data_IF_706844075157
#
_entry.id   IF_706844075157
#
_cell.length_a   1.000
_cell.length_b   1.000
_cell.length_c   1.000
_cell.angle_alpha   90.00
_cell.angle_beta   90.00
_cell.angle_gamma   90.00
#
_symmetry.space_group_name_H-M   'P 1'
#
loop_
_entity.id
_entity.type
_entity.pdbx_description
1 polymer ?
#
# COMPACT_ATOMS: atom_id res chain seq x y z
N UNK A 1 -15.19 -3.90 -22.43
CA UNK A 1 -14.06 -4.26 -23.23
C UNK A 1 -13.43 -5.58 -23.03
N UNK A 2 -13.54 -6.13 -23.63
CA UNK A 2 -13.77 -7.80 -23.42
C UNK A 2 -12.37 -8.88 -24.01
N UNK A 3 -12.03 -9.32 -23.54
CA UNK A 3 -10.77 -10.20 -24.23
C UNK A 3 -11.02 -11.53 -24.76
N UNK A 4 -10.83 -11.45 -26.07
CA UNK A 4 -11.82 -12.53 -26.86
C UNK A 4 -10.35 -13.50 -27.64
N UNK A 5 -10.26 -14.04 -26.40
CA UNK A 5 -8.50 -15.12 -26.61
C UNK A 5 -9.12 -16.62 -26.05
N UNK A 6 -8.69 -17.41 -26.79
CA UNK A 6 -9.47 -18.94 -26.41
C UNK A 6 -8.57 -19.10 -24.66
N UNK A 7 -9.33 -20.00 -23.86
CA UNK A 7 -9.08 -20.47 -22.86
C UNK A 7 -7.09 -20.69 -23.21
N UNK A 8 -6.23 -20.72 -22.41
CA UNK A 8 -5.45 -21.52 -22.10
C UNK A 8 -4.18 -20.94 -23.18
N UNK A 9 -4.63 -19.93 -24.22
CA UNK A 9 -3.49 -19.29 -25.08
C UNK A 9 -2.56 -18.12 -23.98
N UNK A 10 -1.99 -17.59 -24.66
CA UNK A 10 -0.84 -16.58 -23.99
C UNK A 10 -1.20 -15.50 -24.31
N UNK A 11 -1.63 -14.34 -23.77
CA UNK A 11 -2.04 -13.31 -24.13
C UNK A 11 -0.40 -12.27 -24.91
N UNK A 12 -0.94 -11.83 -26.20
CA UNK A 12 0.32 -11.02 -26.84
C UNK A 12 -0.19 -9.26 -26.99
N UNK A 13 0.53 -8.74 -27.69
CA UNK A 13 0.51 -7.73 -27.72
C UNK A 13 -0.64 -7.11 -28.43
N UNK A 14 -0.43 -8.08 -29.46
CA UNK A 14 -2.09 -7.70 -30.67
C UNK A 14 -3.50 -7.90 -30.39
N UNK A 15 -3.63 -8.73 -29.25
CA UNK A 15 -4.91 -9.38 -28.09
C UNK A 15 -4.93 -7.90 -27.81
N UNK A 16 -4.69 -7.18 -27.21
CA UNK A 16 -4.59 -5.73 -26.41
C UNK A 16 -5.81 -4.90 -27.29
N UNK A 17 -6.90 -3.81 -26.56
CA UNK A 17 -7.54 -3.09 -27.55
C UNK A 17 -6.18 -2.21 -27.44
N UNK A 18 -6.99 -1.26 -28.70
CA UNK A 18 -5.96 -0.53 -28.95
C UNK A 18 -5.53 0.97 -28.04
N UNK A 19 -6.40 0.97 -27.25
CA UNK A 19 -6.00 2.02 -26.31
C UNK A 19 -5.05 1.66 -25.16
N UNK A 20 -4.87 0.61 -25.36
CA UNK A 20 -3.35 -0.06 -24.07
C UNK A 20 -2.21 -0.53 -24.89
N UNK A 21 -2.25 -0.79 -26.46
CA UNK A 21 -1.08 -1.04 -27.19
C UNK A 21 -0.80 0.17 -27.45
N UNK A 22 -1.32 1.25 -27.24
CA UNK A 22 -0.81 2.34 -28.01
C UNK A 22 -0.66 3.61 -26.11
N UNK A 23 -0.65 3.14 -25.46
CA UNK A 23 -0.72 3.93 -24.14
C UNK A 23 1.36 4.03 -24.15
N UNK A 24 1.69 4.95 -23.78
CA UNK A 24 2.87 4.72 -23.72
C UNK A 24 3.27 4.66 -21.98
N UNK A 25 3.77 3.56 -22.04
CA UNK A 25 4.21 3.11 -20.49
C UNK A 25 4.89 3.95 -19.51
N UNK A 26 5.90 4.71 -20.59
CA UNK A 26 6.72 5.91 -19.61
C UNK A 26 6.07 7.15 -19.76
N UNK A 27 4.73 7.39 -19.56
CA UNK A 27 4.13 8.22 -19.51
C UNK A 27 3.40 8.68 -18.03
N UNK A 28 4.15 7.28 -17.02
CA UNK A 28 4.14 8.27 -15.87
C UNK A 28 5.46 8.20 -15.47
N UNK A 29 6.24 9.38 -14.95
CA UNK A 29 7.12 9.55 -14.58
C UNK A 29 7.30 8.97 -12.98
N UNK A 30 6.43 8.22 -12.69
CA UNK A 30 7.20 7.84 -11.01
C UNK A 30 6.45 6.20 -11.21
N UNK A 31 7.43 5.44 -11.52
CA UNK A 31 6.89 3.52 -11.12
C UNK A 31 5.98 3.52 -9.93
N UNK A 32 5.31 2.38 -10.28
CA UNK A 32 4.41 1.88 -9.93
C UNK A 32 4.48 1.01 -8.55
N UNK A 33 5.85 0.53 -7.76
CA UNK A 33 6.31 0.63 -7.26
C UNK A 33 6.19 1.71 -6.11
N UNK A 34 6.66 2.97 -6.49
CA UNK A 34 6.65 4.55 -5.41
C UNK A 34 5.42 4.68 -4.97
N UNK A 35 4.60 4.96 -6.24
CA UNK A 35 2.91 5.44 -5.79
C UNK A 35 2.79 3.77 -4.89
N UNK A 36 2.70 2.54 -4.94
CA UNK A 36 2.19 1.67 -3.81
C UNK A 36 2.73 2.53 -2.31
N UNK A 37 4.20 2.39 -2.66
CA UNK A 37 4.72 2.57 -1.06
C UNK A 37 3.89 3.64 -1.00
N UNK A 38 4.01 4.61 -1.16
CA UNK A 38 3.17 6.21 -1.22
C UNK A 38 1.91 5.87 -0.16
N UNK A 39 0.95 5.33 -1.44
CA UNK A 39 -0.49 4.84 -0.58
C UNK A 39 -0.48 3.80 0.44
N UNK A 40 0.84 2.90 0.75
CA UNK A 40 0.48 1.40 1.96
C UNK A 40 0.65 2.48 2.93
N UNK A 41 1.57 3.64 3.03
CA UNK A 41 1.86 4.38 4.03
C UNK A 41 1.10 5.19 4.38
N UNK A 42 0.01 5.88 3.71
CA UNK A 42 -1.32 6.03 4.47
C UNK A 42 -2.12 5.91 4.84
N UNK A 43 -2.04 4.06 3.64
CA UNK A 43 -3.05 3.40 4.85
C UNK A 43 -3.02 3.47 5.90
N UNK A 44 -2.14 2.43 6.06
CA UNK A 44 -0.97 2.17 7.27
C UNK A 44 -1.34 3.10 8.45
N UNK A 45 -0.84 4.48 7.66
CA UNK A 45 -0.81 5.56 8.99
C UNK A 45 -2.31 5.96 9.64
N UNK A 46 -2.87 5.97 8.47
CA UNK A 46 -4.64 6.38 8.68
C UNK A 46 -5.24 4.81 9.97
N UNK A 47 -4.98 3.42 9.57
CA UNK A 47 -5.09 2.72 10.85
C UNK A 47 -4.93 2.60 11.98
N UNK A 48 -3.71 2.92 12.16
CA UNK A 48 -2.97 2.99 13.19
C UNK A 48 -3.50 4.31 14.19
N UNK A 49 -3.74 5.37 13.36
CA UNK A 49 -4.33 6.46 14.30
C UNK A 49 -5.95 6.61 14.72
N UNK A 50 -6.54 5.59 13.89
CA UNK A 50 -7.89 5.44 13.93
C UNK A 50 -7.84 3.91 14.99
N UNK A 51 -7.42 3.38 15.16
CA UNK A 51 -7.64 2.24 15.86
C UNK A 51 -6.53 1.78 17.43
N UNK A 52 -7.19 1.59 18.43
CA UNK A 52 -6.64 1.36 19.57
C UNK A 52 -5.14 0.51 19.65
N UNK A 53 -5.22 -0.48 19.01
CA UNK A 53 -3.85 -1.43 19.41
C UNK A 53 -3.75 -1.54 17.49
N UNK A 54 -2.47 -2.05 17.24
CA UNK A 54 -1.61 -2.20 16.15
C UNK A 54 -2.46 -3.52 15.68
N UNK A 55 -2.55 -4.29 16.39
CA UNK A 55 -3.85 -5.98 16.12
C UNK A 55 -4.64 -5.44 15.59
N UNK A 56 -5.65 -4.50 15.93
CA UNK A 56 -6.55 -4.01 15.75
C UNK A 56 -6.65 -3.49 14.35
N UNK A 57 -5.73 -2.37 14.11
CA UNK A 57 -5.05 -1.77 12.87
C UNK A 57 -5.08 -3.02 11.24
N UNK A 58 -4.59 -4.06 12.12
CA UNK A 58 -3.98 -4.89 10.88
C UNK A 58 -5.69 -5.73 10.12
N UNK A 59 -6.17 -6.20 11.75
CA UNK A 59 -7.27 -6.64 11.38
C UNK A 59 -8.07 -6.18 10.51
N UNK A 60 -8.50 -4.41 10.40
CA UNK A 60 -9.37 -3.56 9.48
C UNK A 60 -8.75 -3.52 8.52
N UNK A 61 -7.09 -3.71 8.58
CA UNK A 61 -6.78 -3.86 6.93
C UNK A 61 -6.76 -5.08 5.96
N UNK A 62 -7.33 -6.33 6.45
CA UNK A 62 -7.69 -7.61 6.31
C UNK A 62 -5.68 -8.37 6.03
N UNK A 63 -5.05 -7.75 6.82
CA UNK A 63 -3.91 -9.02 6.72
C UNK A 63 -3.42 -9.18 8.24
N UNK A 64 -2.19 -9.80 8.60
CA UNK A 64 -2.20 -10.90 9.71
C UNK A 64 -1.28 -10.03 10.35
N UNK A 65 -1.08 -9.70 11.51
CA UNK A 65 -0.37 -8.99 12.50
C UNK A 65 1.10 -8.74 12.09
N UNK A 66 1.72 -9.98 11.72
CA UNK A 66 2.94 -10.31 11.48
C UNK A 66 3.02 -9.20 10.13
N UNK A 67 2.43 -9.79 9.07
CA UNK A 67 2.35 -8.82 7.93
C UNK A 67 2.38 -7.72 7.93
N UNK A 68 1.46 -7.10 8.78
CA UNK A 68 1.64 -5.69 9.48
C UNK A 68 2.60 -5.02 9.67
N UNK A 69 3.70 -5.65 10.91
CA UNK A 69 5.06 -5.09 11.11
C UNK A 69 5.60 -5.43 9.75
N UNK A 70 5.67 -6.83 9.21
CA UNK A 70 6.47 -6.64 7.91
C UNK A 70 6.22 -5.62 7.05
N UNK A 71 5.02 -5.16 7.08
CA UNK A 71 5.01 -3.37 5.98
C UNK A 71 6.20 -2.57 6.96
N UNK A 72 5.31 -2.58 7.96
CA UNK A 72 6.09 -0.93 8.78
C UNK A 72 7.38 -0.83 8.67
N UNK A 73 7.94 -2.16 8.56
CA UNK A 73 9.67 -2.61 8.68
C UNK A 73 9.75 -2.49 7.11
N UNK A 74 9.85 -2.56 6.50
CA UNK A 74 9.63 -2.50 4.89
C UNK A 74 9.87 -0.94 4.45
N UNK A 75 8.56 -0.53 4.85
CA UNK A 75 8.21 0.89 4.36
C UNK A 75 8.89 2.32 5.74
N UNK A 76 9.31 1.62 6.44
CA UNK A 76 10.49 2.91 7.77
C UNK A 76 9.85 3.55 8.53
N UNK A 77 8.67 2.66 9.17
CA UNK A 77 7.40 3.45 9.82
C UNK A 77 7.90 3.38 11.18
N UNK A 78 8.67 2.29 11.61
CA UNK A 78 8.81 1.98 12.90
C UNK A 78 9.85 3.07 13.96
N UNK A 79 10.58 4.31 13.01
CA UNK A 79 11.57 4.83 13.58
C UNK A 79 10.81 6.79 13.93
N UNK A 80 9.82 6.49 13.79
CA UNK A 80 9.25 7.87 13.63
C UNK A 80 8.16 8.21 15.27
N UNK A 81 7.93 7.19 15.65
CA UNK A 81 6.96 7.03 16.86
C UNK A 81 7.79 7.79 18.25
N UNK A 82 9.37 7.60 18.42
CA UNK A 82 10.11 7.62 19.73
C UNK A 82 10.33 9.41 19.97
N UNK A 83 10.15 10.04 18.72
CA UNK A 83 10.39 11.62 19.19
C UNK A 83 8.99 12.15 19.24
N UNK A 84 8.09 11.88 18.83
CA UNK A 84 6.40 12.79 19.02
C UNK A 84 6.44 12.36 20.13
N UNK A 85 6.48 11.52 21.10
CA UNK A 85 5.93 11.03 22.71
C UNK A 85 6.74 11.59 23.58
N UNK A 86 7.69 12.25 23.92
CA UNK A 86 8.48 13.50 24.71
C UNK A 86 8.11 14.57 25.26
N UNK A 87 6.57 14.53 24.34
CA UNK A 87 5.98 16.12 24.84
C UNK A 87 4.74 16.26 25.57
N UNK A 88 3.86 15.13 25.35
CA UNK A 88 2.66 15.53 26.36
C UNK A 88 2.68 14.63 27.82
N UNK A 89 2.96 15.35 28.88
CA UNK A 89 2.58 14.98 30.23
C UNK A 89 0.93 14.71 30.27
N UNK A 90 1.16 13.86 30.74
CA UNK A 90 -0.37 12.76 31.83
C UNK A 90 0.02 13.01 33.08
N UNK A 91 -0.46 13.89 33.46
CA UNK A 91 -0.11 13.91 35.18
C UNK A 91 -1.48 13.11 35.68
N UNK A 92 -1.17 12.13 36.84
CA UNK A 92 -2.56 11.58 37.34
C UNK A 92 -3.03 12.75 38.41
N UNK A 93 -4.02 13.24 38.68
CA UNK A 93 -5.03 13.79 39.72
C UNK A 93 -5.07 12.61 41.00
#
# INVERSE_FOLDING_TARGET
>A
MVLCVAQGQRIRRQHLARRIRDADPAAHDEPLDRLLERVEIALIRQRLQEKPTKTAAARSLGITREALYAKMRRLGMMTRDERSVAGIRCRPV
#
